data_IF_624721430368
#
_entry.id   IF_624721430368
#
_cell.length_a   1.000
_cell.length_b   1.000
_cell.length_c   1.000
_cell.angle_alpha   90.00
_cell.angle_beta   90.00
_cell.angle_gamma   90.00
#
_symmetry.space_group_name_H-M   'P 1'
#
loop_
_entity.id
_entity.type
_entity.pdbx_description
1 polymer ?
#
# COMPACT_ATOMS: atom_id res chain seq x y z
N UNK A 1 28.88 1.54 3.77
CA UNK A 1 30.08 1.72 3.01
C UNK A 1 30.00 0.23 2.22
N UNK A 2 30.73 -0.65 2.74
CA UNK A 2 30.73 -2.26 1.70
C UNK A 2 30.10 -2.94 0.89
N UNK A 3 28.85 -2.93 1.90
CA UNK A 3 27.85 -3.89 1.44
C UNK A 3 27.13 -3.10 0.59
N UNK A 4 27.21 -2.07 0.22
CA UNK A 4 26.33 -0.91 -0.77
C UNK A 4 26.88 -1.23 -2.31
N UNK A 5 28.60 -0.97 -2.18
CA UNK A 5 29.36 -1.06 -2.48
C UNK A 5 30.07 -2.61 -3.89
N UNK A 6 29.35 -3.49 -2.91
CA UNK A 6 29.45 -4.82 -3.50
C UNK A 6 28.17 -5.19 -4.10
N UNK A 7 27.17 -4.74 -3.85
CA UNK A 7 25.95 -4.87 -4.66
C UNK A 7 26.07 -3.89 -5.58
N UNK A 8 26.42 -2.75 -6.35
CA UNK A 8 26.57 -2.12 -7.29
C UNK A 8 27.49 -2.81 -8.08
N UNK A 9 28.74 -3.26 -7.35
CA UNK A 9 29.44 -4.13 -8.51
C UNK A 9 29.04 -5.58 -9.20
N UNK A 10 27.70 -5.93 -8.09
CA UNK A 10 27.39 -7.14 -8.81
C UNK A 10 26.80 -6.75 -9.62
N UNK A 11 25.49 -5.66 -9.15
CA UNK A 11 24.34 -5.62 -10.64
C UNK A 11 25.52 -5.08 -11.61
N UNK A 12 26.69 -4.32 -11.92
CA UNK A 12 27.10 -4.31 -12.91
C UNK A 12 27.59 -5.20 -13.47
N UNK A 13 28.45 -6.05 -13.19
CA UNK A 13 28.28 -7.68 -13.47
C UNK A 13 27.26 -8.14 -13.97
N UNK A 14 26.14 -8.00 -13.80
CA UNK A 14 25.41 -8.73 -14.40
C UNK A 14 24.19 -7.70 -15.61
N UNK A 15 24.55 -6.74 -15.73
CA UNK A 15 24.21 -5.31 -16.52
C UNK A 15 25.29 -6.19 -17.52
N UNK A 16 26.30 -6.34 -17.59
CA UNK A 16 27.45 -6.56 -19.01
C UNK A 16 28.08 -8.26 -19.13
N UNK A 17 26.32 -8.53 -18.31
CA UNK A 17 26.76 -10.45 -18.93
C UNK A 17 27.91 -11.16 -17.78
N UNK A 18 28.56 -10.28 -17.67
CA UNK A 18 29.47 -10.81 -16.76
C UNK A 18 29.15 -11.94 -15.21
N UNK A 19 27.83 -11.72 -15.18
CA UNK A 19 27.31 -12.41 -13.70
C UNK A 19 25.80 -12.95 -14.56
N UNK A 20 25.54 -13.87 -14.03
CA UNK A 20 24.14 -14.28 -14.38
C UNK A 20 23.27 -13.60 -13.39
N UNK A 21 21.81 -13.47 -13.62
CA UNK A 21 20.57 -12.49 -12.72
C UNK A 21 20.01 -13.79 -12.24
N UNK A 22 20.43 -14.20 -10.65
CA UNK A 22 19.35 -14.88 -10.00
C UNK A 22 17.72 -14.44 -10.75
N UNK A 23 16.79 -14.96 -10.56
CA UNK A 23 15.42 -15.39 -10.74
C UNK A 23 14.95 -15.81 -9.74
N UNK A 24 14.19 -15.00 -8.70
CA UNK A 24 13.80 -15.65 -7.64
C UNK A 24 12.29 -15.79 -7.30
N UNK A 25 11.39 -15.37 -8.12
CA UNK A 25 10.42 -14.83 -8.50
C UNK A 25 9.62 -16.20 -9.55
N UNK A 26 8.66 -16.49 -9.42
CA UNK A 26 7.90 -17.60 -10.53
C UNK A 26 6.71 -16.56 -11.67
N UNK A 27 6.75 -16.91 -12.35
CA UNK A 27 5.81 -16.47 -13.73
C UNK A 27 4.95 -15.37 -12.81
N UNK A 28 4.13 -16.36 -12.08
CA UNK A 28 2.83 -16.11 -11.39
C UNK A 28 3.07 -15.03 -10.78
N UNK A 29 4.24 -14.65 -10.00
CA UNK A 29 4.05 -14.07 -8.86
C UNK A 29 4.43 -12.76 -9.87
N UNK A 30 5.21 -12.61 -10.65
CA UNK A 30 5.32 -11.73 -11.83
C UNK A 30 4.47 -11.60 -12.01
N UNK A 31 3.03 -11.81 -12.66
CA UNK A 31 1.74 -11.63 -12.95
C UNK A 31 0.90 -10.80 -11.80
N UNK A 32 1.44 -11.17 -10.64
CA UNK A 32 0.72 -10.32 -9.14
C UNK A 32 1.33 -9.13 -9.28
N UNK A 33 2.65 -8.75 -9.31
CA UNK A 33 3.21 -7.56 -9.38
C UNK A 33 2.65 -6.83 -10.60
N UNK A 34 2.34 -7.05 -11.50
CA UNK A 34 1.91 -6.07 -12.59
C UNK A 34 0.34 -5.90 -12.09
N UNK A 35 -0.12 -6.85 -11.91
CA UNK A 35 -1.60 -6.59 -11.38
C UNK A 35 -1.68 -5.61 -10.19
N UNK A 36 -0.99 -5.63 -8.96
CA UNK A 36 -0.51 -4.43 -8.35
C UNK A 36 -0.58 -3.32 -8.73
N UNK A 37 -0.13 -2.71 -10.00
CA UNK A 37 0.06 -1.78 -9.94
C UNK A 37 -1.43 -1.02 -10.68
N UNK A 38 -2.21 -2.18 -11.51
CA UNK A 38 -3.18 -1.46 -12.31
C UNK A 38 -4.27 -1.72 -11.16
N UNK A 39 -4.74 -2.17 -10.01
CA UNK A 39 -4.90 -2.25 -8.75
C UNK A 39 -4.86 -1.04 -8.43
N UNK A 40 -3.44 -0.72 -8.13
CA UNK A 40 -3.72 0.58 -7.43
C UNK A 40 -4.08 1.89 -8.07
N UNK A 41 -3.88 2.03 -9.31
CA UNK A 41 -4.10 2.85 -10.34
C UNK A 41 -6.09 3.03 -10.64
N UNK A 42 -6.95 2.13 -10.17
CA UNK A 42 -8.23 1.81 -10.59
C UNK A 42 -8.42 2.06 -9.10
N UNK A 43 -7.87 1.52 -8.24
CA UNK A 43 -8.19 2.03 -6.63
C UNK A 43 -8.27 3.85 -6.05
N UNK A 44 -7.03 4.30 -7.08
CA UNK A 44 -6.85 6.04 -6.79
C UNK A 44 -8.23 6.56 -7.49
N UNK A 45 -8.33 6.12 -8.75
CA UNK A 45 -9.09 6.54 -9.84
C UNK A 45 -10.39 6.93 -8.95
N UNK A 46 -10.94 5.56 -8.44
CA UNK A 46 -12.20 5.20 -8.01
C UNK A 46 -12.60 6.19 -6.36
N UNK A 47 -11.43 5.88 -5.85
CA UNK A 47 -11.77 6.70 -4.62
C UNK A 47 -11.45 8.25 -4.90
N UNK A 48 -11.14 8.81 -5.63
CA UNK A 48 -10.86 10.01 -6.52
C UNK A 48 -12.38 10.74 -6.46
N UNK A 49 -13.20 9.71 -7.50
CA UNK A 49 -14.25 10.05 -8.19
C UNK A 49 -15.40 9.71 -6.86
N UNK A 50 -15.04 8.97 -5.98
CA UNK A 50 -16.27 8.86 -4.85
C UNK A 50 -16.07 9.55 -4.23
N UNK A 51 -14.99 10.37 -3.48
CA UNK A 51 -14.84 11.87 -2.67
C UNK A 51 -15.18 13.06 -3.46
N UNK A 52 -15.33 12.70 -4.81
CA UNK A 52 -15.99 14.00 -5.28
C UNK A 52 -17.97 14.09 -5.41
N UNK A 53 -17.84 12.47 -5.51
CA UNK A 53 -19.65 12.60 -4.83
C UNK A 53 -20.18 12.55 -3.90
N UNK A 54 -19.47 12.89 -2.79
CA UNK A 54 -19.63 13.12 -1.14
C UNK A 54 -19.53 14.79 -0.68
N UNK A 55 -20.89 15.20 -0.26
CA UNK A 55 -21.07 16.18 -0.61
C UNK A 55 -20.75 17.19 1.04
N UNK A 56 -20.13 16.09 2.09
CA UNK A 56 -19.86 16.50 3.21
C UNK A 56 -18.06 17.45 2.98
N UNK A 57 -18.10 19.07 2.84
CA UNK A 57 -17.70 19.96 2.53
C UNK A 57 -16.10 19.38 1.77
N UNK A 58 -16.29 19.91 0.69
CA UNK A 58 -15.15 20.32 -0.07
C UNK A 58 -15.50 22.05 0.25
N UNK A 59 -14.47 22.21 1.10
CA UNK A 59 -14.39 23.90 1.64
C UNK A 59 -13.34 23.92 3.22
N UNK A 60 -12.48 24.13 2.36
CA UNK A 60 -10.79 24.66 2.77
C UNK A 60 -10.12 23.50 4.15
N UNK A 61 -8.88 23.42 3.36
CA UNK A 61 -7.67 22.61 4.24
C UNK A 61 -7.61 20.95 3.14
N UNK A 62 -6.90 21.26 2.68
CA UNK A 62 -6.57 19.83 2.12
C UNK A 62 -5.87 18.90 3.22
N UNK A 63 -5.13 19.78 3.94
CA UNK A 63 -4.38 18.77 5.07
C UNK A 63 -4.85 18.75 6.39
N UNK A 64 -6.13 18.26 6.67
CA UNK A 64 -6.34 16.67 7.55
C UNK A 64 -6.83 15.36 7.28
N UNK A 65 -6.33 14.64 7.57
CA UNK A 65 -6.41 13.67 6.87
C UNK A 65 -7.31 12.52 8.43
N UNK A 66 -7.94 13.10 8.47
CA UNK A 66 -9.00 13.02 9.57
C UNK A 66 -10.47 13.38 9.73
N UNK A 67 -11.43 12.39 9.45
CA UNK A 67 -12.76 12.02 9.94
C UNK A 67 -13.53 13.96 9.27
N UNK A 68 -13.97 13.38 8.66
CA UNK A 68 -15.73 13.75 8.13
C UNK A 68 -16.22 13.64 9.16
N UNK A 69 -16.20 14.25 10.17
CA UNK A 69 -16.83 14.39 11.45
C UNK A 69 -18.28 14.55 11.36
N UNK A 70 -19.36 13.72 11.85
CA UNK A 70 -20.49 14.05 11.97
C UNK A 70 -21.32 15.27 12.44
N UNK A 71 -20.81 16.21 12.76
CA UNK A 71 -20.66 17.29 13.83
C UNK A 71 -20.57 18.55 12.70
N UNK A 72 -20.84 18.67 11.40
CA UNK A 72 -20.53 19.65 10.69
C UNK A 72 -22.32 19.23 9.67
N UNK A 73 -22.57 19.97 10.32
CA UNK A 73 -24.37 20.27 9.66
C UNK A 73 -24.42 20.16 8.52
N UNK A 74 -24.83 19.42 7.87
CA UNK A 74 -25.77 19.57 6.52
C UNK A 74 -25.81 20.83 6.24
N UNK A 75 -25.99 21.06 4.93
CA UNK A 75 -26.95 22.46 4.54
C UNK A 75 -28.48 22.01 4.41
N UNK A 76 -28.91 20.73 4.21
CA UNK A 76 -29.67 20.48 4.08
C UNK A 76 -30.82 20.09 5.58
N UNK A 77 -30.05 20.09 6.66
CA UNK A 77 -30.16 20.19 7.96
C UNK A 77 -31.05 21.30 8.53
N UNK A 78 -30.11 22.01 8.16
CA UNK A 78 -30.34 24.07 7.91
C UNK A 78 -31.44 24.11 7.50
N UNK A 79 -31.81 23.85 6.13
CA UNK A 79 -32.87 24.02 5.36
C UNK A 79 -34.34 23.08 6.04
N UNK A 80 -34.12 22.49 6.24
CA UNK A 80 -35.30 21.64 7.31
C UNK A 80 -35.87 21.94 8.59
N UNK A 81 -34.83 22.69 9.13
CA UNK A 81 -34.91 23.42 10.30
C UNK A 81 -35.94 24.34 10.48
N UNK A 82 -35.17 25.81 9.37
CA UNK A 82 -35.92 26.94 8.64
C UNK A 82 -36.85 26.41 8.27
N UNK A 83 -37.34 25.17 7.28
CA UNK A 83 -38.85 25.32 7.33
C UNK A 83 -40.10 24.62 8.17
N UNK A 84 -39.44 24.29 9.25
CA UNK A 84 -40.31 24.18 10.50
C UNK A 84 -40.46 25.38 11.23
N UNK A 85 -39.26 26.01 11.07
CA UNK A 85 -39.89 27.29 12.16
C UNK A 85 -40.85 28.04 11.15
N UNK A 86 -40.63 28.34 10.41
CA UNK A 86 -41.61 28.66 9.33
C UNK A 86 -43.11 28.22 9.59
N UNK A 87 -42.83 27.10 9.38
CA UNK A 87 -43.83 26.35 9.51
C UNK A 87 -44.56 26.79 11.05
N UNK A 88 -44.49 27.02 12.16
CA UNK A 88 -44.78 27.61 13.42
C UNK A 88 -44.86 29.08 13.28
N UNK A 89 -44.30 30.25 12.30
CA UNK A 89 -44.76 31.23 12.63
C UNK A 89 -46.14 31.35 11.44
N UNK A 90 -46.29 30.51 10.95
CA UNK A 90 -47.24 31.03 10.12
C UNK A 90 -49.12 29.75 10.73
N UNK A 91 -48.07 29.18 11.34
CA UNK A 91 -49.46 28.87 12.36
C UNK A 91 -49.89 27.24 12.08
N UNK A 92 -49.97 26.01 12.30
CA UNK A 92 -50.51 24.81 11.93
C UNK A 92 -51.93 24.66 11.20
N UNK A 93 -52.99 25.85 11.40
CA UNK A 93 -54.34 26.26 11.18
C UNK A 93 -54.05 26.19 9.68
N UNK A 94 -53.12 26.91 9.11
CA UNK A 94 -52.96 27.00 7.51
C UNK A 94 -52.69 26.17 6.93
N UNK A 95 -53.39 26.10 5.84
CA UNK A 95 -52.32 25.01 4.69
C UNK A 95 -51.27 25.43 3.88
N UNK A 96 -50.64 26.50 4.16
CA UNK A 96 -49.46 26.98 3.98
C UNK A 96 -48.64 26.15 5.06
N UNK A 97 -48.88 26.75 6.56
CA UNK A 97 -48.29 26.43 7.83
C UNK A 97 -47.67 24.66 7.67
N UNK A 98 -48.98 23.85 7.43
CA UNK A 98 -48.68 22.42 7.28
C UNK A 98 -48.31 22.25 6.29
N UNK A 99 -48.07 22.36 4.80
CA UNK A 99 -47.13 22.48 3.93
C UNK A 99 -45.69 22.77 3.87
N UNK A 100 -45.45 23.55 4.90
CA UNK A 100 -43.64 23.59 5.44
C UNK A 100 -43.40 22.67 6.76
N UNK A 101 -44.79 22.57 7.24
CA UNK A 101 -43.88 21.43 8.18
C UNK A 101 -44.16 20.12 7.29
N UNK A 102 -44.33 19.89 6.39
CA UNK A 102 -44.11 18.29 5.76
C UNK A 102 -42.85 18.16 4.98
N UNK A 103 -43.30 19.92 4.24
CA UNK A 103 -41.46 20.00 3.65
C UNK A 103 -40.15 20.20 4.57
N UNK A 104 -40.70 20.69 5.95
CA UNK A 104 -39.63 20.34 6.72
C UNK A 104 -38.75 18.91 7.29
N UNK A 105 -39.95 18.34 7.57
CA UNK A 105 -39.77 16.53 8.09
C UNK A 105 -39.32 15.42 7.01
N UNK A 106 -39.60 16.39 5.67
CA UNK A 106 -39.29 15.21 4.32
C UNK A 106 -37.60 15.87 4.12
N UNK A 107 -37.43 16.79 4.54
CA UNK A 107 -35.86 17.89 3.90
C UNK A 107 -34.99 17.19 5.50
N UNK A 108 -35.61 16.83 6.43
CA UNK A 108 -34.66 16.42 7.74
C UNK A 108 -34.49 14.77 7.29
N UNK A 109 -35.33 14.18 7.08
CA UNK A 109 -35.36 12.61 6.47
C UNK A 109 -33.92 12.38 5.26
N UNK A 110 -34.60 13.28 4.33
CA UNK A 110 -33.35 13.40 3.13
C UNK A 110 -31.78 13.72 4.01
N UNK A 111 -32.00 14.17 4.49
CA UNK A 111 -30.16 15.05 5.39
C UNK A 111 -29.94 13.94 6.30
N UNK A 112 -30.89 13.14 6.91
CA UNK A 112 -30.25 11.34 7.63
C UNK A 112 -29.94 10.86 7.16
N UNK A 113 -30.58 10.42 5.82
CA UNK A 113 -30.32 9.34 4.65
C UNK A 113 -28.81 10.05 3.99
N UNK A 114 -28.68 11.03 3.37
CA UNK A 114 -27.39 11.09 2.91
C UNK A 114 -26.20 11.12 3.94
N UNK A 115 -26.17 11.50 5.66
CA UNK A 115 -25.49 11.57 6.15
C UNK A 115 -25.09 9.98 6.33
N UNK A 116 -25.89 9.22 6.38
CA UNK A 116 -25.38 7.62 6.27
C UNK A 116 -24.60 7.15 4.90
N UNK A 117 -25.51 7.82 3.90
CA UNK A 117 -24.87 7.49 2.20
C UNK A 117 -23.35 8.10 2.63
N UNK A 118 -23.33 8.67 3.19
CA UNK A 118 -21.44 9.20 3.45
C UNK A 118 -21.01 8.70 4.29
N UNK A 119 -21.75 8.62 5.06
CA UNK A 119 -20.65 7.36 6.53
C UNK A 119 -20.48 6.35 5.86
N UNK A 120 -21.26 5.53 5.15
CA UNK A 120 -20.72 4.02 5.06
C UNK A 120 -20.33 4.11 3.27
N UNK A 121 -19.93 4.89 2.28
CA UNK A 121 -19.70 4.91 1.78
C UNK A 121 -18.12 5.51 2.25
N UNK A 122 -17.62 6.16 2.87
CA UNK A 122 -16.50 6.29 3.36
C UNK A 122 -15.70 5.23 3.72
N UNK A 123 -16.59 4.59 4.75
CA UNK A 123 -15.93 3.79 5.55
C UNK A 123 -15.84 2.11 4.92
N UNK A 124 -16.90 2.03 4.28
CA UNK A 124 -16.84 0.55 3.23
C UNK A 124 -16.21 0.29 2.10
N UNK A 125 -15.88 1.76 1.45
CA UNK A 125 -15.39 1.82 0.18
C UNK A 125 -14.48 2.49 0.42
N UNK A 126 -13.83 4.22 0.37
CA UNK A 126 -13.46 4.38 0.38
C UNK A 126 -11.95 4.80 1.13
N UNK A 127 -12.53 4.28 2.37
CA UNK A 127 -11.34 3.99 3.49
C UNK A 127 -11.26 2.10 2.56
N UNK A 128 -11.21 1.21 2.58
CA UNK A 128 -10.60 0.01 1.76
C UNK A 128 -9.54 0.59 0.90
N UNK A 129 -10.57 1.04 -0.28
CA UNK A 129 -9.43 1.15 -1.47
C UNK A 129 -8.06 2.34 -1.13
N UNK A 130 -8.66 3.04 -0.45
CA UNK A 130 -7.41 3.82 0.24
C UNK A 130 -6.31 2.57 0.97
N UNK A 131 -6.56 2.39 1.96
CA UNK A 131 -5.84 1.41 2.51
C UNK A 131 -5.07 0.14 1.20
N UNK A 132 -5.26 -0.33 0.42
CA UNK A 132 -4.96 -1.24 -0.36
C UNK A 132 -3.97 -0.43 -1.15
N UNK A 133 -4.38 0.58 -1.88
CA UNK A 133 -3.85 1.78 -2.60
C UNK A 133 -2.73 2.28 -1.97
N UNK A 134 -2.29 3.02 -0.31
CA UNK A 134 -1.46 3.56 -0.15
C UNK A 134 -0.54 2.73 1.05
N UNK A 135 -1.24 1.27 1.68
CA UNK A 135 -0.53 0.74 2.65
C UNK A 135 -0.18 -0.34 2.27
N UNK A 136 -1.46 -1.40 1.76
CA UNK A 136 -0.82 -2.89 1.36
C UNK A 136 -0.41 -2.77 -0.17
N UNK A 137 -0.45 -2.52 -0.99
CA UNK A 137 0.76 -2.64 -2.16
C UNK A 137 2.15 -1.89 -2.08
N UNK A 138 2.13 -0.53 -1.57
CA UNK A 138 3.34 -0.24 -1.18
C UNK A 138 3.90 -1.11 -0.29
N UNK A 139 4.31 -1.45 0.97
CA UNK A 139 4.47 -2.64 1.38
C UNK A 139 4.90 -3.73 0.60
N UNK A 140 3.94 -4.54 -0.23
CA UNK A 140 4.35 -5.12 -1.14
C UNK A 140 5.28 -5.31 -1.81
N UNK A 141 5.46 -3.68 -2.85
CA UNK A 141 6.79 -3.34 -3.46
C UNK A 141 7.52 -2.84 -2.67
N UNK A 142 7.59 -2.32 -1.50
CA UNK A 142 8.98 -2.28 -0.10
C UNK A 142 10.00 -3.82 -0.30
N UNK A 143 8.76 -4.71 0.16
CA UNK A 143 9.46 -5.73 0.47
C UNK A 143 10.10 -6.57 -1.11
N UNK A 144 9.63 -6.38 -2.09
CA UNK A 144 9.84 -6.79 -3.38
C UNK A 144 11.40 -5.90 -3.69
N UNK A 145 12.01 -4.56 -3.61
CA UNK A 145 12.77 -3.96 -3.21
C UNK A 145 13.66 -4.70 -2.21
N UNK A 146 12.96 -5.16 -1.61
CA UNK A 146 14.21 -5.68 -0.50
C UNK A 146 14.90 -6.92 -0.59
N UNK A 147 14.07 -7.64 -1.27
CA UNK A 147 14.27 -9.15 -1.79
C UNK A 147 15.39 -9.04 -3.10
N UNK A 148 14.96 -8.34 -3.97
CA UNK A 148 16.32 -7.35 -4.84
C UNK A 148 17.63 -7.58 -4.27
N UNK A 149 17.36 -6.32 -3.36
CA UNK A 149 18.84 -6.30 -2.93
C UNK A 149 19.67 -7.10 -2.14
N UNK A 150 18.79 -8.38 -1.22
CA UNK A 150 18.81 -9.18 -0.52
C UNK A 150 19.49 -11.00 -1.75
N UNK A 151 19.01 -10.22 -3.07
CA UNK A 151 19.58 -11.76 -4.09
C UNK A 151 20.98 -10.59 -4.63
N UNK A 152 21.12 -9.78 -4.71
CA UNK A 152 22.56 -9.07 -5.42
C UNK A 152 23.74 -9.73 -3.76
N UNK A 153 23.04 -9.34 -2.81
CA UNK A 153 24.32 -9.66 -1.59
C UNK A 153 24.49 -11.01 -1.63
N UNK A 154 23.53 -12.22 -1.58
CA UNK A 154 23.86 -13.40 -1.75
C UNK A 154 24.76 -13.76 -3.27
N UNK A 155 24.45 -13.43 -4.26
CA UNK A 155 24.83 -13.11 -5.23
C UNK A 155 26.64 -12.87 -4.92
N UNK A 156 26.89 -12.33 -4.62
CA UNK A 156 28.16 -11.15 -3.86
C UNK A 156 28.37 -12.02 -3.14
N UNK A 157 28.37 -13.05 -1.93
CA UNK A 157 28.64 -13.69 -1.14
C UNK A 157 28.94 -15.05 -1.88
N UNK A 158 28.54 -15.65 -2.85
CA UNK A 158 28.40 -17.03 -3.53
C UNK A 158 29.66 -16.18 -4.17
N UNK A 159 29.93 -15.65 -5.24
CA UNK A 159 30.76 -14.78 -5.92
C UNK A 159 32.07 -14.90 -5.05
N UNK A 160 32.43 -14.60 -4.05
CA UNK A 160 33.54 -14.20 -3.15
C UNK A 160 33.91 -15.45 -2.33
N UNK A 161 33.02 -16.56 -2.30
CA UNK A 161 33.41 -17.68 -1.75
C UNK A 161 34.09 -18.55 -3.02
N UNK A 162 33.13 -18.46 -4.27
CA UNK A 162 33.69 -19.27 -4.97
C UNK A 162 35.02 -19.31 -5.44
N UNK A 163 35.51 -17.51 -5.71
CA UNK A 163 37.06 -17.04 -5.80
C UNK A 163 37.46 -17.39 -4.69
N UNK A 164 37.43 -17.26 -3.79
CA UNK A 164 38.89 -17.91 -2.36
C UNK A 164 38.55 -19.28 -2.52
N UNK A 165 37.63 -20.38 -2.87
CA UNK A 165 37.93 -21.73 -3.04
C UNK A 165 38.63 -21.88 -4.39
N UNK A 166 38.56 -21.26 -5.80
CA UNK A 166 39.32 -21.50 -6.52
C UNK A 166 40.88 -21.17 -6.27
N UNK A 167 41.26 -20.21 -5.61
CA UNK A 167 42.65 -19.59 -5.41
C UNK A 167 43.05 -20.64 -4.47
N UNK A 168 42.47 -21.30 -3.52
CA UNK A 168 43.37 -22.15 -2.55
C UNK A 168 44.09 -23.42 -3.18
N UNK A 169 44.32 -24.07 -4.42
CA UNK A 169 44.80 -24.91 -5.33
C UNK A 169 45.51 -24.80 -5.28
N UNK A 170 46.49 -23.11 -5.56
CA UNK A 170 47.99 -23.01 -5.74
C UNK A 170 48.95 -22.28 -4.97
N UNK A 171 48.94 -22.34 -3.11
CA UNK A 171 49.82 -21.80 -2.61
C UNK A 171 49.86 -23.09 -1.51
N UNK A 172 51.34 -23.71 -1.53
CA UNK A 172 51.64 -24.42 -0.66
C UNK A 172 52.41 -23.97 0.57
N UNK A 173 51.72 -23.52 1.47
CA UNK A 173 52.14 -22.86 2.80
C UNK A 173 51.21 -22.16 3.68
N UNK A 174 51.43 -23.34 4.81
CA UNK A 174 50.98 -23.19 6.34
C UNK A 174 49.31 -22.44 6.74
N UNK A 175 48.16 -22.87 6.83
CA UNK A 175 47.26 -22.03 7.73
C UNK A 175 47.19 -21.06 8.76
N UNK A 176 45.91 -20.10 7.73
CA UNK A 176 44.73 -20.01 8.27
C UNK A 176 43.82 -20.11 7.30
N UNK A 177 44.15 -21.03 6.29
CA UNK A 177 42.96 -20.95 4.86
C UNK A 177 41.64 -21.76 5.50
N UNK A 178 41.55 -22.54 6.48
CA UNK A 178 39.92 -23.06 6.59
C UNK A 178 39.25 -21.97 7.23
N UNK A 179 39.89 -21.51 8.47
CA UNK A 179 38.58 -20.44 8.94
C UNK A 179 38.39 -19.22 8.58
N UNK A 180 39.15 -18.61 7.59
CA UNK A 180 38.87 -17.70 6.00
C UNK A 180 37.73 -18.52 5.12
N UNK A 181 37.92 -19.70 5.19
CA UNK A 181 36.89 -20.47 3.83
C UNK A 181 35.49 -20.69 4.40
N UNK A 182 35.55 -20.86 6.10
CA UNK A 182 34.18 -21.16 6.68
C UNK A 182 33.71 -20.25 6.96
N UNK A 183 34.28 -18.80 7.32
CA UNK A 183 33.62 -17.67 7.30
C UNK A 183 32.72 -17.41 6.47
N UNK A 184 33.40 -17.43 5.34
CA UNK A 184 32.83 -17.34 3.71
C UNK A 184 32.06 -17.77 3.58
N UNK A 185 32.02 -19.77 3.60
CA UNK A 185 30.82 -20.79 3.57
C UNK A 185 29.54 -19.81 4.26
N UNK A 186 29.53 -19.64 5.71
CA UNK A 186 28.66 -19.01 7.12
C UNK A 186 28.15 -17.64 5.84
N UNK A 187 28.94 -16.68 5.72
CA UNK A 187 28.65 -15.30 5.41
C UNK A 187 27.99 -15.67 3.86
N UNK A 188 27.84 -17.09 2.85
CA UNK A 188 27.00 -17.20 2.11
C UNK A 188 25.77 -17.76 1.80
N UNK A 189 25.64 -18.77 2.94
CA UNK A 189 24.56 -19.35 3.95
C UNK A 189 23.94 -18.59 4.48
N UNK A 190 24.49 -17.32 5.29
CA UNK A 190 23.38 -16.68 6.29
C UNK A 190 22.69 -15.87 5.14
N UNK A 191 23.08 -15.51 4.14
CA UNK A 191 22.73 -14.48 3.46
C UNK A 191 21.73 -15.22 2.13
N UNK A 192 21.92 -16.25 1.51
CA UNK A 192 20.96 -17.72 1.03
C UNK A 192 19.70 -17.48 1.70
N UNK A 193 19.58 -18.10 3.10
CA UNK A 193 19.00 -18.01 3.97
C UNK A 193 18.00 -17.22 4.26
N UNK A 194 18.84 -15.95 4.36
CA UNK A 194 17.99 -14.38 4.55
C UNK A 194 17.07 -14.11 3.33
N UNK A 195 17.54 -14.40 2.20
CA UNK A 195 17.01 -14.16 0.61
C UNK A 195 16.05 -14.89 0.93
N UNK A 196 15.77 -16.07 1.12
CA UNK A 196 14.82 -17.18 1.07
C UNK A 196 13.60 -16.91 2.31
N UNK A 197 14.04 -16.27 3.57
CA UNK A 197 12.91 -16.00 4.48
C UNK A 197 12.28 -14.91 3.89
N UNK A 198 12.84 -13.61 3.29
CA UNK A 198 12.11 -12.67 2.48
C UNK A 198 11.25 -12.97 1.55
N UNK A 199 11.65 -14.05 0.58
CA UNK A 199 11.27 -14.54 -0.97
C UNK A 199 9.77 -15.20 -0.39
N UNK A 200 9.78 -16.17 0.86
CA UNK A 200 8.83 -16.25 0.81
C UNK A 200 7.67 -15.59 1.67
N UNK A 201 8.03 -14.83 2.43
CA UNK A 201 7.14 -14.36 3.12
C UNK A 201 6.39 -12.76 2.01
N UNK A 202 7.15 -12.29 0.79
CA UNK A 202 6.63 -12.01 -0.04
C UNK A 202 6.14 -12.57 -0.71
N UNK A 203 5.66 -13.89 -1.28
CA UNK A 203 4.89 -14.74 -1.69
C UNK A 203 3.84 -15.06 -0.71
N UNK A 204 3.82 -14.71 0.40
CA UNK A 204 2.54 -15.22 1.13
C UNK A 204 2.04 -14.04 1.04
N UNK A 205 2.41 -12.16 1.38
CA UNK A 205 1.58 -11.60 1.30
C UNK A 205 1.38 -10.96 -0.52
N UNK A 206 1.99 -11.71 -1.27
CA UNK A 206 1.02 -11.42 -2.61
C UNK A 206 0.14 -12.15 -3.34
N UNK A 207 0.16 -13.40 -2.55
CA UNK A 207 -0.97 -14.56 -2.58
C UNK A 207 -2.20 -13.90 -1.92
N UNK A 208 -1.78 -13.61 -0.76
CA UNK A 208 -2.79 -12.84 0.11
C UNK A 208 -3.35 -11.80 -0.10
N UNK A 209 -2.79 -10.76 -1.04
CA UNK A 209 -3.48 -9.84 -2.23
C UNK A 209 -3.91 -10.12 -2.92
N UNK A 210 -4.19 -11.13 -3.99
CA UNK A 210 -4.82 -12.12 -4.88
C UNK A 210 -6.19 -12.96 -3.93
N UNK A 211 -6.42 -13.16 -3.08
CA UNK A 211 -7.25 -13.68 -2.81
C UNK A 211 -8.46 -13.08 -1.61
N UNK A 212 -8.04 -11.34 -1.92
CA UNK A 212 -8.96 -10.52 -1.90
C UNK A 212 -9.78 -10.26 -3.03
#
# INVERSE_FOLDING_TARGET
MKKQFNRMRQLANQTVGRAEKTEVLSDDLLQVEKRLELVKQVSHSAHKKLTACLQGQQGVDVDKKSVRSPSKKLPLTTLAQCLVEGAVVLGDETLLGKMLKLCGETQDKLAQELILFELTTEKDVIEPLSDLAEVEIPNIQKQRKHLAKLVLDMDSARTRFYQSSKSSGMSSTLQPTGAKADHLREEMEEAANRMEICRDQLSADMYSFVAK
#
